data_IF_473347182826
#
_entry.id   IF_473347182826
#
_cell.length_a   1.000
_cell.length_b   1.000
_cell.length_c   1.000
_cell.angle_alpha   90.00
_cell.angle_beta   90.00
_cell.angle_gamma   90.00
#
_symmetry.space_group_name_H-M   'P 1'
#
loop_
_entity.id
_entity.type
_entity.pdbx_description
1 polymer ?
#
# COMPACT_ATOMS: atom_id res chain seq x y z
N UNK A 1 -7.43 34.97 52.25
CA UNK A 1 -6.33 34.26 51.60
C UNK A 1 -6.91 33.16 50.64
N UNK A 2 -7.67 33.31 49.73
CA UNK A 2 -8.21 32.12 49.00
C UNK A 2 -9.61 32.06 47.85
N UNK A 3 -8.15 32.37 46.98
CA UNK A 3 -8.93 32.58 45.65
C UNK A 3 -8.11 32.01 44.44
N UNK A 4 -6.45 31.51 44.65
CA UNK A 4 -5.81 31.21 43.39
C UNK A 4 -5.42 29.60 43.38
N UNK A 5 -6.22 28.96 44.20
CA UNK A 5 -5.83 27.55 43.95
C UNK A 5 -6.79 26.93 43.11
N UNK A 6 -7.88 27.85 42.81
CA UNK A 6 -8.77 26.54 41.88
C UNK A 6 -8.71 27.33 40.79
N UNK A 7 -7.74 27.60 40.07
CA UNK A 7 -7.67 27.58 38.72
C UNK A 7 -6.45 26.67 37.93
N UNK A 8 -6.18 25.93 38.82
CA UNK A 8 -4.70 24.77 38.26
C UNK A 8 -5.53 23.42 37.88
N UNK A 9 -6.76 23.10 38.30
CA UNK A 9 -7.05 21.81 38.35
C UNK A 9 -7.63 21.31 37.09
N UNK A 10 -8.09 22.05 35.87
CA UNK A 10 -8.78 22.13 34.49
C UNK A 10 -8.06 22.04 33.75
N UNK A 11 -6.74 21.80 33.83
CA UNK A 11 -5.96 22.09 32.18
C UNK A 11 -4.81 21.04 32.25
N UNK A 12 -5.56 19.56 32.69
CA UNK A 12 -4.49 18.50 32.34
C UNK A 12 -5.36 17.96 30.85
N UNK A 13 -4.62 17.85 29.86
CA UNK A 13 -5.40 16.78 29.17
C UNK A 13 -5.48 14.79 29.54
N UNK A 14 -6.76 14.62 29.57
CA UNK A 14 -6.97 13.30 29.69
C UNK A 14 -6.08 12.84 28.77
N UNK A 15 -5.52 10.95 29.15
CA UNK A 15 -5.15 10.86 28.29
C UNK A 15 -5.93 10.19 26.85
N UNK A 16 -6.05 10.53 25.66
CA UNK A 16 -6.74 10.24 24.70
C UNK A 16 -6.65 8.06 24.46
N UNK A 17 -7.35 7.63 25.82
CA UNK A 17 -8.25 5.96 25.60
C UNK A 17 -8.78 6.08 24.25
N UNK A 18 -8.19 6.59 23.10
CA UNK A 18 -8.95 6.04 22.09
C UNK A 18 -8.74 4.84 22.31
N UNK A 19 -9.87 3.94 22.53
CA UNK A 19 -10.40 2.42 22.09
C UNK A 19 -10.19 1.99 20.73
N UNK A 20 -8.56 1.53 20.88
CA UNK A 20 -8.22 0.65 19.20
C UNK A 20 -9.31 0.05 18.78
N UNK A 21 -10.53 0.30 18.63
CA UNK A 21 -11.31 -1.27 17.89
C UNK A 21 -10.42 -1.75 16.64
N UNK A 22 -10.81 -3.03 16.76
CA UNK A 22 -9.48 -4.08 15.86
C UNK A 22 -10.40 -3.18 14.60
N UNK A 23 -9.37 -2.78 13.82
CA UNK A 23 -9.61 -2.61 12.16
C UNK A 23 -10.29 -3.27 11.73
N UNK A 24 -11.14 -3.39 11.00
CA UNK A 24 -12.31 -4.43 10.08
C UNK A 24 -10.91 -4.59 8.83
N UNK A 25 -10.28 -5.78 9.09
CA UNK A 25 -9.65 -6.35 7.99
C UNK A 25 -9.66 -6.19 6.76
N UNK A 26 -8.78 -5.76 5.78
CA UNK A 26 -8.94 -5.41 4.68
C UNK A 26 -9.66 -6.76 3.40
N UNK A 27 -10.51 -6.04 2.88
CA UNK A 27 -11.08 -7.11 1.53
C UNK A 27 -10.49 -7.87 0.78
N UNK A 28 -10.26 -8.99 0.63
CA UNK A 28 -9.54 -9.38 -0.87
C UNK A 28 -10.57 -9.38 -1.85
N UNK A 29 -10.71 -8.32 -2.71
CA UNK A 29 -11.37 -7.48 -3.93
C UNK A 29 -11.54 -9.13 -5.07
N UNK A 30 -9.98 -9.27 -5.17
CA UNK A 30 -9.59 -10.11 -6.19
C UNK A 30 -8.45 -10.90 -6.13
N UNK A 31 -8.24 -12.04 -6.25
CA UNK A 31 -7.12 -13.17 -6.09
C UNK A 31 -6.19 -12.92 -7.07
N UNK A 32 -5.13 -12.86 -6.87
CA UNK A 32 -4.04 -12.70 -8.17
C UNK A 32 -3.14 -14.10 -8.69
N UNK A 33 -3.52 -14.86 -7.60
CA UNK A 33 -2.88 -16.18 -8.65
C UNK A 33 -3.12 -16.54 -9.38
N UNK A 34 -2.59 -16.86 -10.72
CA UNK A 34 -2.58 -17.41 -11.60
C UNK A 34 -3.63 -16.27 -12.54
N UNK A 35 -3.81 -15.00 -12.14
CA UNK A 35 -4.58 -14.24 -12.93
C UNK A 35 -3.73 -13.56 -14.12
N UNK A 36 -4.05 -13.16 -15.19
CA UNK A 36 -3.55 -12.48 -16.16
C UNK A 36 -3.33 -11.17 -15.93
N UNK A 37 -1.90 -10.17 -16.77
CA UNK A 37 -1.87 -9.14 -16.78
C UNK A 37 -3.08 -8.52 -16.98
N UNK A 38 -3.60 -8.38 -17.72
CA UNK A 38 -4.57 -7.61 -18.36
C UNK A 38 -5.80 -7.11 -17.35
N UNK A 39 -6.70 -8.78 -16.96
CA UNK A 39 -7.20 -8.99 -15.49
C UNK A 39 -6.99 -8.35 -14.85
N UNK A 40 -5.21 -8.22 -13.79
CA UNK A 40 -4.99 -7.72 -12.94
C UNK A 40 -4.82 -5.89 -13.18
N UNK A 41 -4.62 -5.61 -14.25
CA UNK A 41 -4.43 -4.18 -15.01
C UNK A 41 -6.05 -3.45 -14.25
N UNK A 42 -6.74 -4.22 -14.71
CA UNK A 42 -8.44 -3.87 -15.29
C UNK A 42 -8.92 -3.73 -13.06
N UNK A 43 -8.68 -4.45 -12.72
CA UNK A 43 -8.88 -4.53 -10.97
C UNK A 43 -8.20 -3.22 -10.35
N UNK A 44 -6.75 -3.25 -10.51
CA UNK A 44 -7.03 -1.81 -10.28
C UNK A 44 -6.82 -0.39 -10.54
N UNK A 45 -7.37 -0.30 -12.05
CA UNK A 45 -7.98 0.42 -12.51
C UNK A 45 -8.84 1.30 -11.55
N UNK A 46 -10.01 0.01 -11.33
CA UNK A 46 -11.01 0.68 -10.12
C UNK A 46 -10.85 1.26 -8.95
N UNK A 47 -9.78 2.13 -8.63
CA UNK A 47 -9.29 2.73 -7.10
C UNK A 47 -7.58 3.01 -7.28
N UNK A 48 -7.64 3.61 -6.52
CA UNK A 48 -6.31 4.22 -5.86
C UNK A 48 -5.26 3.04 -5.43
N UNK A 49 -4.09 3.27 -5.89
CA UNK A 49 -3.13 2.41 -5.08
C UNK A 49 -1.52 2.75 -4.48
N UNK A 50 -1.03 2.25 -3.89
CA UNK A 50 0.06 2.58 -3.16
C UNK A 50 0.93 3.30 -4.24
N UNK A 51 0.97 2.41 -5.39
CA UNK A 51 1.26 3.64 -6.45
C UNK A 51 1.03 4.79 -7.14
N UNK A 52 -0.06 4.77 -6.94
CA UNK A 52 -1.06 6.37 -7.13
C UNK A 52 -1.43 7.31 -6.39
N UNK A 53 -0.94 6.69 -5.20
CA UNK A 53 -1.26 7.72 -4.15
C UNK A 53 -0.28 9.07 -4.15
N UNK A 54 1.25 8.74 -4.57
CA UNK A 54 1.93 10.07 -4.56
C UNK A 54 1.30 11.16 -5.82
N UNK A 55 0.76 10.00 -7.06
CA UNK A 55 0.36 11.45 -8.05
C UNK A 55 -0.74 11.94 -7.64
N UNK A 56 -1.68 11.22 -7.23
CA UNK A 56 -2.75 11.45 -6.16
C UNK A 56 -3.06 13.01 -5.66
N UNK A 57 -1.18 12.92 -4.58
CA UNK A 57 -1.01 13.92 -3.79
C UNK A 57 -0.59 14.86 -4.31
N UNK A 58 -0.28 14.88 -5.88
CA UNK A 58 0.87 16.16 -6.33
C UNK A 58 1.71 15.57 -6.21
N UNK A 59 2.77 14.69 -5.30
CA UNK A 59 3.92 14.19 -4.74
C UNK A 59 4.93 13.63 -6.06
N UNK A 60 4.57 13.23 -7.08
CA UNK A 60 4.75 12.25 -8.28
C UNK A 60 5.73 13.30 -9.36
N UNK A 61 6.57 13.34 -9.23
CA UNK A 61 8.14 13.71 -9.74
C UNK A 61 7.66 13.21 -11.97
N UNK A 62 6.93 12.44 -11.95
CA UNK A 62 6.82 11.24 -13.19
C UNK A 62 5.22 11.43 -13.99
N UNK A 63 3.80 11.45 -13.01
CA UNK A 63 2.70 11.45 -13.25
C UNK A 63 2.43 12.94 -12.48
N UNK A 64 1.55 13.93 -13.32
CA UNK A 64 0.66 14.58 -12.33
C UNK A 64 -0.81 14.50 -12.11
N UNK A 65 -1.40 14.90 -11.57
CA UNK A 65 -2.82 14.12 -10.88
C UNK A 65 -3.79 13.93 -12.19
N UNK A 66 -3.82 15.29 -12.78
CA UNK A 66 -4.44 14.84 -14.21
C UNK A 66 -4.41 13.74 -14.81
N UNK A 67 -3.00 13.63 -15.33
CA UNK A 67 -2.70 12.40 -16.17
C UNK A 67 -3.06 11.22 -15.13
N UNK A 68 -3.23 10.91 -14.12
CA UNK A 68 -3.94 9.86 -12.92
C UNK A 68 -4.95 9.81 -13.49
N UNK A 69 -5.99 10.66 -12.93
CA UNK A 69 -7.47 10.90 -13.44
C UNK A 69 -7.52 10.24 -14.99
N UNK A 70 -6.84 11.01 -15.66
CA UNK A 70 -7.66 10.06 -17.23
C UNK A 70 -7.20 8.78 -17.24
N UNK A 71 -6.23 8.44 -16.78
CA UNK A 71 -5.81 6.79 -16.75
C UNK A 71 -7.20 6.46 -15.77
N UNK A 72 -7.36 6.43 -14.73
CA UNK A 72 -8.15 5.65 -14.03
C UNK A 72 -9.83 5.78 -14.54
N UNK A 73 -9.80 7.01 -15.23
CA UNK A 73 -11.32 6.95 -16.04
C UNK A 73 -11.20 6.88 -17.52
N UNK A 74 -10.11 6.17 -18.06
CA UNK A 74 -9.96 5.22 -18.84
C UNK A 74 -10.16 6.08 -20.40
N UNK A 75 -10.27 7.85 -20.06
CA UNK A 75 -9.40 8.53 -21.28
C UNK A 75 -8.25 8.50 -21.46
N UNK A 76 -7.38 7.48 -20.90
CA UNK A 76 -5.74 7.76 -21.19
C UNK A 76 -5.05 6.55 -21.07
N UNK A 77 -4.79 5.80 -22.15
CA UNK A 77 -3.56 4.28 -21.72
C UNK A 77 -2.44 4.89 -20.92
N UNK A 78 -2.12 3.92 -19.60
CA UNK A 78 -0.96 4.20 -18.80
C UNK A 78 0.13 2.88 -19.87
N UNK A 79 0.94 4.18 -20.48
CA UNK A 79 1.86 3.51 -21.62
C UNK A 79 3.33 2.79 -20.83
N UNK A 80 3.47 3.12 -19.14
CA UNK A 80 4.39 2.69 -18.53
C UNK A 80 4.33 1.25 -18.15
N UNK A 81 2.87 0.75 -18.37
CA UNK A 81 2.51 -0.67 -18.23
C UNK A 81 2.93 -1.60 -19.94
N UNK A 82 3.39 -0.81 -20.88
CA UNK A 82 3.96 -1.77 -22.15
C UNK A 82 5.13 -2.24 -22.21
N UNK A 83 6.11 -1.16 -21.43
CA UNK A 83 7.53 -1.59 -21.24
C UNK A 83 7.98 -2.72 -20.87
N UNK A 84 7.12 -3.38 -19.61
CA UNK A 84 8.04 -4.33 -18.74
C UNK A 84 8.60 -5.61 -19.37
N UNK A 85 8.24 -6.44 -20.87
CA UNK A 85 8.78 -6.66 -21.37
C UNK A 85 10.04 -6.98 -22.47
N UNK A 86 10.63 -5.43 -21.54
CA UNK A 86 11.99 -4.88 -22.06
C UNK A 86 12.89 -5.18 -20.81
N UNK A 87 14.07 -5.84 -21.21
CA UNK A 87 14.76 -6.43 -20.13
C UNK A 87 15.51 -5.38 -19.38
N UNK A 88 15.58 -3.92 -20.09
CA UNK A 88 15.79 -3.07 -19.66
C UNK A 88 14.97 -2.02 -18.74
N UNK A 89 13.36 -2.27 -18.44
CA UNK A 89 12.74 -1.85 -17.35
C UNK A 89 12.87 -2.30 -16.34
N UNK A 90 12.86 -1.13 -15.07
CA UNK A 90 13.08 -1.59 -13.66
C UNK A 90 12.33 -2.81 -12.97
N UNK A 91 11.08 -2.59 -13.68
CA UNK A 91 9.88 -3.41 -13.08
C UNK A 91 9.73 -4.75 -13.36
N UNK A 92 10.84 -5.36 -14.38
CA UNK A 92 11.29 -6.42 -14.66
C UNK A 92 12.21 -6.81 -13.46
N UNK A 93 13.26 -6.26 -13.40
CA UNK A 93 14.47 -6.58 -12.32
C UNK A 93 13.72 -6.80 -10.71
N UNK A 94 12.41 -4.94 -10.52
CA UNK A 94 11.69 -5.54 -9.44
C UNK A 94 11.31 -6.72 -9.33
N UNK A 95 10.33 -7.20 -9.81
CA UNK A 95 9.66 -8.62 -10.32
C UNK A 95 11.05 -9.72 -9.97
N UNK A 96 11.58 -9.80 -10.62
CA UNK A 96 12.73 -11.06 -10.69
C UNK A 96 13.92 -10.86 -8.85
N UNK A 97 14.00 -9.63 -8.56
CA UNK A 97 14.65 -9.54 -7.60
C UNK A 97 13.76 -9.53 -5.91
N UNK A 98 12.15 -9.25 -6.17
CA UNK A 98 11.44 -9.36 -5.23
C UNK A 98 11.64 -10.89 -4.28
N UNK A 99 11.88 -11.75 -4.70
CA UNK A 99 12.09 -13.64 -3.83
C UNK A 99 13.34 -13.55 -3.04
N UNK A 100 14.35 -12.39 -3.97
CA UNK A 100 15.72 -12.77 -3.11
C UNK A 100 16.02 -11.30 -2.07
N UNK A 101 15.16 -10.31 -2.25
CA UNK A 101 14.84 -9.10 -0.74
C UNK A 101 14.05 -10.06 0.24
N UNK A 102 12.85 -10.68 -0.22
CA UNK A 102 12.06 -11.26 0.76
C UNK A 102 13.05 -12.67 1.83
N UNK A 103 13.43 -13.35 0.78
CA UNK A 103 14.42 -14.08 1.37
C UNK A 103 15.55 -13.76 2.54
N UNK A 104 16.24 -12.79 2.10
CA UNK A 104 17.36 -12.00 2.88
C UNK A 104 16.68 -11.51 4.04
N UNK A 105 15.49 -10.67 3.64
CA UNK A 105 14.46 -10.45 4.88
C UNK A 105 14.16 -11.50 6.17
N UNK A 106 14.00 -12.60 5.67
CA UNK A 106 14.04 -13.79 6.43
C UNK A 106 14.82 -13.80 7.18
N UNK A 107 16.27 -14.25 6.34
CA UNK A 107 17.23 -14.11 6.72
C UNK A 107 18.14 -13.63 8.03
N UNK A 108 17.83 -12.07 7.33
CA UNK A 108 18.30 -10.66 8.81
C UNK A 108 17.28 -10.89 9.82
N UNK A 109 15.97 -11.29 9.95
CA UNK A 109 14.99 -10.84 10.71
C UNK A 109 14.66 -12.31 11.60
N UNK A 110 14.80 -12.94 11.23
CA UNK A 110 14.30 -14.05 12.10
C UNK A 110 12.42 -14.11 11.64
N UNK A 111 11.40 -13.13 10.77
CA UNK A 111 10.51 -13.03 10.78
C UNK A 111 10.47 -14.04 9.07
N UNK A 112 9.52 -14.87 9.35
CA UNK A 112 8.50 -15.47 8.02
C UNK A 112 7.72 -14.75 7.43
N UNK A 113 7.62 -14.76 6.26
CA UNK A 113 6.88 -14.10 5.14
C UNK A 113 6.26 -14.92 4.66
N UNK A 114 4.89 -14.39 3.89
CA UNK A 114 3.92 -14.85 2.64
C UNK A 114 3.88 -13.73 1.68
N UNK A 115 3.50 -15.00 0.43
CA UNK A 115 3.27 -13.69 -0.49
C UNK A 115 1.49 -13.74 -0.41
N UNK A 116 1.23 -12.23 -0.61
CA UNK A 116 -0.51 -11.89 -0.42
C UNK A 116 -0.67 -11.78 -2.31
N UNK A 117 -1.07 -12.94 -2.71
CA UNK A 117 -1.87 -12.84 -4.09
C UNK A 117 -3.34 -13.08 -4.23
N UNK A 118 -3.30 -11.23 -3.67
CA UNK A 118 -4.56 -10.25 -3.89
C UNK A 118 -4.35 -9.26 -4.10
N UNK A 119 -5.66 -8.67 -4.82
CA UNK A 119 -5.55 -7.10 -4.47
C UNK A 119 -6.51 -6.69 -3.56
N UNK A 120 -6.52 -6.36 -2.35
CA UNK A 120 -7.18 -5.67 -1.49
C UNK A 120 -7.57 -4.40 -1.12
N UNK A 121 -8.74 -4.39 -0.75
CA UNK A 121 -9.60 -3.19 -0.31
C UNK A 121 -10.32 -2.40 0.64
N UNK A 122 -9.78 -1.79 0.81
CA UNK A 122 -10.57 -0.62 2.45
C UNK A 122 -12.01 -1.61 2.86
N UNK A 123 -12.06 -1.53 3.95
CA UNK A 123 -13.23 -2.43 4.48
C UNK A 123 -14.57 -1.77 4.52
N UNK A 124 -14.23 -0.57 4.87
CA UNK A 124 -15.58 0.37 5.11
C UNK A 124 -16.09 1.25 3.21
N UNK A 125 -17.52 0.89 3.20
CA UNK A 125 -17.28 1.20 1.77
C UNK A 125 -17.20 2.83 1.22
N UNK A 126 -17.21 3.88 1.83
CA UNK A 126 -17.00 5.21 1.10
C UNK A 126 -15.57 4.98 0.97
N UNK A 127 -14.93 4.07 1.53
CA UNK A 127 -13.34 4.26 1.43
C UNK A 127 -13.04 2.90 0.08
N UNK A 128 -13.96 2.35 -0.19
CA UNK A 128 -13.80 1.15 -1.33
C UNK A 128 -12.60 1.46 -2.66
N UNK A 129 -12.42 2.66 -2.58
CA UNK A 129 -11.17 3.30 -3.90
C UNK A 129 -10.42 3.29 -3.33
N UNK A 130 -10.03 2.64 -2.13
CA UNK A 130 -8.72 2.80 -1.64
C UNK A 130 -8.27 1.27 -2.30
N UNK A 131 -7.38 0.66 -2.91
CA UNK A 131 -6.59 -0.13 -2.70
C UNK A 131 -5.13 -1.01 -2.47
N UNK A 132 -5.08 -2.06 -2.56
CA UNK A 132 -3.06 -2.00 -2.17
C UNK A 132 -3.22 -3.66 -2.63
N UNK A 133 -2.11 -3.98 -2.70
CA UNK A 133 -1.61 -5.09 -3.48
C UNK A 133 0.41 -5.13 -2.39
N UNK A 134 -0.24 -6.09 -1.62
CA UNK A 134 0.70 -6.35 -0.68
C UNK A 134 2.21 -7.29 -1.61
N UNK A 135 3.31 -7.26 -1.21
CA UNK A 135 4.29 -8.02 -1.88
C UNK A 135 3.85 -9.29 -1.13
N UNK A 136 4.71 -9.01 0.79
CA UNK A 136 4.63 -10.08 1.40
C UNK A 136 3.90 -9.64 2.70
N UNK A 137 2.64 -10.43 3.40
CA UNK A 137 2.76 -10.19 5.11
C UNK A 137 3.67 -10.90 6.04
N UNK A 138 4.01 -10.51 7.09
CA UNK A 138 5.02 -11.03 8.01
C UNK A 138 3.68 -11.60 8.79
N UNK A 139 4.02 -13.22 9.38
CA UNK A 139 3.16 -14.19 10.08
C UNK A 139 3.53 -14.66 11.07
N UNK A 140 4.17 -13.90 11.64
CA UNK A 140 4.59 -14.34 13.20
C UNK A 140 5.60 -13.35 14.45
N UNK A 141 5.52 -11.82 13.92
CA UNK A 141 5.29 -10.77 14.50
C UNK A 141 4.51 -10.04 14.91
N UNK A 142 4.60 -9.65 15.87
CA UNK A 142 3.60 -8.23 16.47
C UNK A 142 4.04 -7.31 16.20
N UNK A 143 4.65 -6.81 15.85
CA UNK A 143 5.66 -5.21 15.80
C UNK A 143 5.91 -5.19 14.16
N UNK A 144 5.64 -5.80 13.32
CA UNK A 144 5.45 -5.83 11.78
C UNK A 144 4.69 -6.78 10.69
N UNK A 145 3.95 -6.26 10.58
CA UNK A 145 2.70 -7.46 9.96
C UNK A 145 3.15 -7.25 8.39
N UNK A 146 3.85 -6.29 7.58
CA UNK A 146 3.68 -6.36 6.16
C UNK A 146 5.42 -5.66 5.64
N UNK A 147 5.52 -6.50 4.45
CA UNK A 147 7.11 -6.56 4.12
C UNK A 147 6.43 -6.19 2.37
N UNK A 148 7.80 -4.96 2.12
CA UNK A 148 7.41 -3.94 0.88
C UNK A 148 8.84 -4.22 0.31
N UNK A 149 8.89 -4.79 -0.78
CA UNK A 149 10.02 -4.84 -1.26
C UNK A 149 10.64 -4.06 -2.17
N UNK A 150 11.90 -2.96 -2.45
CA UNK A 150 12.01 -2.03 -3.25
C UNK A 150 13.38 -3.05 -3.98
N UNK A 151 14.15 -2.83 -5.14
CA UNK A 151 14.89 -2.55 -5.83
C UNK A 151 15.27 -1.35 -6.35
N UNK A 152 16.01 -0.79 -6.23
CA UNK A 152 16.73 0.34 -6.83
C UNK A 152 17.94 -0.29 -7.65
N UNK A 153 17.80 0.24 -9.21
CA UNK A 153 18.42 0.07 -10.05
C UNK A 153 19.57 1.41 -10.41
N UNK A 154 20.88 1.45 -11.03
CA UNK A 154 21.33 2.49 -11.47
C UNK A 154 21.08 3.04 -13.13
#
# INVERSE_FOLDING_TARGET
>A
MNQLENIKAEILPQPLTQSIQPSKAAKRLANTKGMNRQDWLQVRKQGIGSSDAAAACGLNPYMSMLELWMIKTGRMQNDLEKMQNDSYAPLYWGNQLEPLIAEHYQDKTGNKVRRVNAVLQHSDEDLHFMLANLDYAVIASNEVQILECKSVGQ
#
